data_IF_548449799816
#
_entry.id   IF_548449799816
#
_cell.length_a   1.000
_cell.length_b   1.000
_cell.length_c   1.000
_cell.angle_alpha   90.00
_cell.angle_beta   90.00
_cell.angle_gamma   90.00
#
_symmetry.space_group_name_H-M   'P 1'
#
loop_
_entity.id
_entity.type
_entity.pdbx_description
1 polymer ?
#
# COMPACT_ATOMS: atom_id res chain seq x y z
N UNK A 1 -19.23 -7.11 5.77
CA UNK A 1 -18.65 -8.56 6.13
C UNK A 1 -20.05 -9.78 5.44
N UNK A 2 -19.37 -10.55 4.21
CA UNK A 2 -20.28 -11.08 3.93
C UNK A 2 -20.04 -12.69 4.83
N UNK A 3 -21.47 -13.76 4.37
CA UNK A 3 -21.40 -15.27 5.06
C UNK A 3 -20.59 -15.68 4.60
N UNK A 4 -19.75 -16.71 5.35
CA UNK A 4 -18.59 -17.65 4.82
C UNK A 4 -18.87 -18.80 4.01
N UNK A 5 -20.19 -19.38 4.52
CA UNK A 5 -20.83 -20.59 3.75
C UNK A 5 -21.78 -20.14 2.37
N UNK A 6 -21.69 -18.60 2.19
CA UNK A 6 -21.88 -18.44 0.80
C UNK A 6 -21.06 -19.48 -0.50
N UNK A 7 -22.52 -20.10 -1.38
CA UNK A 7 -21.77 -21.03 -2.16
C UNK A 7 -21.96 -22.42 -1.57
N UNK A 8 -22.30 -22.87 -0.49
CA UNK A 8 -22.00 -23.83 0.30
C UNK A 8 -23.82 -25.00 0.19
N UNK A 9 -24.54 -24.47 -1.05
CA UNK A 9 -25.45 -25.43 -1.19
C UNK A 9 -26.89 -24.71 -1.51
N UNK A 10 -26.86 -24.04 -0.31
CA UNK A 10 -28.01 -22.84 0.05
C UNK A 10 -28.31 -21.80 0.02
N UNK A 11 -29.04 -21.10 -0.20
CA UNK A 11 -28.88 -19.61 -0.82
C UNK A 11 -28.77 -18.99 0.58
N UNK A 12 -28.34 -17.22 0.89
CA UNK A 12 -27.81 -17.09 1.75
C UNK A 12 -29.29 -16.00 2.49
N UNK A 13 -29.88 -15.98 3.83
CA UNK A 13 -31.02 -15.70 4.38
C UNK A 13 -30.56 -14.34 4.70
N UNK A 14 -29.35 -13.37 3.81
CA UNK A 14 -29.52 -12.30 4.50
C UNK A 14 -27.86 -11.75 4.58
N UNK A 15 -28.07 -10.77 5.59
CA UNK A 15 -26.60 -10.16 5.92
C UNK A 15 -26.14 -11.08 6.92
N UNK A 16 -24.76 -11.47 7.19
CA UNK A 16 -24.47 -12.57 8.31
C UNK A 16 -24.56 -11.26 10.00
N UNK A 17 -25.14 -12.29 10.45
CA UNK A 17 -25.85 -11.49 11.71
C UNK A 17 -25.40 -12.26 13.06
N UNK A 18 -24.37 -13.69 12.53
CA UNK A 18 -23.78 -14.62 13.82
C UNK A 18 -22.47 -14.45 13.11
N UNK A 19 -21.33 -14.77 14.68
CA UNK A 19 -20.36 -15.04 14.35
C UNK A 19 -19.84 -16.05 15.06
N UNK A 20 -18.74 -16.68 14.51
CA UNK A 20 -18.17 -17.99 14.97
C UNK A 20 -17.65 -17.91 16.82
N UNK A 21 -18.66 -18.38 17.72
CA UNK A 21 -18.75 -18.35 19.04
C UNK A 21 -17.21 -18.61 19.45
N UNK A 22 -16.16 -19.30 19.05
CA UNK A 22 -14.76 -19.73 19.09
C UNK A 22 -14.17 -18.30 18.90
N UNK A 23 -13.58 -18.57 17.69
CA UNK A 23 -12.20 -17.43 16.52
C UNK A 23 -12.95 -15.82 16.69
N UNK A 24 -14.72 -15.87 16.57
CA UNK A 24 -15.00 -14.28 16.70
C UNK A 24 -14.65 -13.42 15.36
N UNK A 25 -14.25 -13.86 14.42
CA UNK A 25 -13.57 -13.77 13.33
C UNK A 25 -14.77 -14.05 11.92
N UNK A 26 -15.31 -15.39 12.00
CA UNK A 26 -15.91 -15.60 10.44
C UNK A 26 -17.52 -15.62 11.10
N UNK A 27 -17.84 -15.11 9.93
CA UNK A 27 -19.59 -14.51 10.07
C UNK A 27 -20.34 -15.36 9.25
N UNK A 28 -21.90 -15.51 9.70
CA UNK A 28 -22.88 -16.35 8.99
C UNK A 28 -23.81 -15.65 9.33
N UNK A 29 -24.97 -15.47 8.14
CA UNK A 29 -26.40 -15.84 7.97
C UNK A 29 -27.07 -16.52 8.69
N UNK A 30 -27.17 -18.12 8.85
CA UNK A 30 -27.24 -19.01 9.47
C UNK A 30 -26.43 -20.26 10.34
N UNK A 31 -27.17 -20.99 11.00
CA UNK A 31 -26.14 -22.23 11.80
C UNK A 31 -26.02 -23.03 10.69
N UNK A 32 -27.14 -23.42 9.88
CA UNK A 32 -26.88 -24.15 8.72
C UNK A 32 -25.68 -24.13 7.82
N UNK A 33 -25.36 -22.30 7.52
CA UNK A 33 -24.43 -21.95 6.61
C UNK A 33 -23.08 -22.09 7.68
N UNK A 34 -23.28 -22.22 8.96
CA UNK A 34 -21.84 -22.54 9.59
C UNK A 34 -21.23 -23.82 9.83
N UNK A 35 -22.19 -25.00 9.44
CA UNK A 35 -22.46 -26.41 9.91
C UNK A 35 -22.02 -26.48 8.82
N UNK A 36 -22.15 -26.09 7.68
CA UNK A 36 -21.74 -26.54 6.11
C UNK A 36 -20.67 -26.32 5.79
N UNK A 37 -20.09 -24.93 6.71
CA UNK A 37 -18.76 -24.28 6.19
C UNK A 37 -17.36 -25.19 7.36
N UNK A 38 -17.83 -25.20 8.77
CA UNK A 38 -17.25 -26.16 9.77
C UNK A 38 -16.26 -26.51 8.99
N UNK A 39 -16.12 -27.47 8.06
CA UNK A 39 -15.33 -28.69 7.56
C UNK A 39 -13.75 -28.06 7.22
N UNK A 40 -14.06 -26.78 6.50
CA UNK A 40 -13.13 -25.99 6.00
C UNK A 40 -12.63 -25.03 7.45
N UNK A 41 -13.38 -24.18 8.02
CA UNK A 41 -13.28 -23.30 8.82
C UNK A 41 -12.45 -24.04 10.30
N UNK A 42 -12.51 -25.16 10.60
CA UNK A 42 -12.23 -25.37 11.51
C UNK A 42 -10.84 -26.04 11.90
N UNK A 43 -9.98 -25.96 10.76
CA UNK A 43 -8.64 -26.03 10.47
C UNK A 43 -8.00 -24.62 10.52
N UNK A 44 -8.94 -23.43 10.36
CA UNK A 44 -7.93 -22.49 10.65
C UNK A 44 -8.61 -21.61 12.02
N UNK A 45 -9.56 -22.47 12.53
CA UNK A 45 -10.36 -21.68 13.85
C UNK A 45 -9.71 -21.35 15.03
N UNK A 46 -8.18 -22.00 15.01
CA UNK A 46 -7.49 -21.71 16.23
C UNK A 46 -6.41 -20.61 15.28
N UNK A 47 -6.16 -20.65 14.41
CA UNK A 47 -5.30 -19.52 14.08
C UNK A 47 -6.09 -18.10 14.05
N UNK A 48 -7.35 -18.26 13.75
CA UNK A 48 -7.81 -16.69 13.52
C UNK A 48 -8.51 -16.20 15.32
N UNK A 49 -8.91 -16.86 15.92
CA UNK A 49 -8.94 -16.71 17.48
C UNK A 49 -7.74 -16.16 17.82
N UNK A 50 -6.60 -16.59 17.82
CA UNK A 50 -5.05 -15.96 17.91
C UNK A 50 -5.04 -14.84 17.60
N UNK A 51 -5.08 -14.43 15.74
CA UNK A 51 -5.44 -13.16 15.91
C UNK A 51 -6.30 -12.04 16.12
N UNK A 52 -7.81 -12.89 16.56
CA UNK A 52 -8.47 -11.75 17.10
C UNK A 52 -8.40 -11.42 18.21
N UNK A 53 -7.98 -11.94 19.28
CA UNK A 53 -7.15 -11.75 20.67
C UNK A 53 -6.46 -10.48 20.16
N UNK A 54 -6.08 -10.03 19.18
CA UNK A 54 -4.27 -8.92 19.06
C UNK A 54 -5.64 -7.83 17.94
N UNK A 55 -6.78 -7.82 18.01
CA UNK A 55 -7.44 -6.62 17.27
C UNK A 55 -7.35 -5.46 17.63
N UNK A 56 -7.69 -5.44 19.44
CA UNK A 56 -7.34 -3.98 19.94
C UNK A 56 -5.75 -3.24 19.61
N UNK A 57 -4.79 -4.39 19.61
CA UNK A 57 -3.22 -3.82 19.62
C UNK A 57 -3.16 -3.08 18.35
N UNK A 58 -3.75 -3.99 17.15
CA UNK A 58 -3.96 -3.67 15.50
C UNK A 58 -4.81 -2.10 15.15
N UNK A 59 -5.45 -1.80 16.43
CA UNK A 59 -6.54 -0.83 15.84
C UNK A 59 -6.22 0.08 16.76
N UNK A 60 -5.36 0.43 17.86
CA UNK A 60 -4.34 0.63 18.48
C UNK A 60 -3.41 1.78 17.64
N UNK A 61 -4.04 3.12 16.51
CA UNK A 61 -3.35 3.70 15.57
C UNK A 61 -3.29 5.25 16.33
N UNK A 62 -2.00 6.00 16.60
CA UNK A 62 -2.14 7.43 16.66
C UNK A 62 -2.92 8.38 16.33
N UNK A 63 -3.74 8.44 15.44
CA UNK A 63 -4.45 9.11 14.49
C UNK A 63 -5.63 9.38 15.00
N UNK A 64 -5.75 10.94 15.00
CA UNK A 64 -6.85 11.89 15.43
C UNK A 64 -8.58 11.33 15.16
N UNK A 65 -8.34 10.67 13.68
CA UNK A 65 -9.33 10.22 12.95
C UNK A 65 -9.31 8.62 12.92
N UNK A 66 -8.53 7.92 14.18
CA UNK A 66 -8.48 6.77 13.94
C UNK A 66 -10.51 5.75 14.01
N UNK A 67 -10.67 6.45 15.70
CA UNK A 67 -12.03 6.65 15.93
C UNK A 67 -13.28 6.07 14.68
N UNK A 68 -13.01 7.32 13.81
CA UNK A 68 -14.23 7.48 12.41
C UNK A 68 -13.90 6.76 11.34
N UNK A 69 -12.40 6.41 11.00
CA UNK A 69 -11.79 5.46 9.61
C UNK A 69 -11.98 4.07 10.30
N UNK A 70 -12.24 3.33 11.13
CA UNK A 70 -11.66 2.45 11.73
C UNK A 70 -13.46 2.05 12.16
N UNK A 71 -13.85 2.53 13.64
CA UNK A 71 -15.16 1.65 14.14
C UNK A 71 -16.13 2.25 13.47
N UNK A 72 -16.41 3.72 13.69
CA UNK A 72 -17.71 4.16 12.75
C UNK A 72 -17.82 3.65 11.35
N UNK A 73 -17.16 3.64 10.93
CA UNK A 73 -17.07 3.05 9.12
C UNK A 73 -17.18 1.09 9.64
N UNK A 74 -16.84 0.71 10.40
CA UNK A 74 -17.40 -0.44 10.71
C UNK A 74 -18.67 -0.86 11.35
N UNK A 75 -19.26 0.39 12.29
CA UNK A 75 -20.08 0.41 13.17
C UNK A 75 -21.56 1.16 11.56
N UNK A 76 -21.01 1.18 10.10
CA UNK A 76 -21.91 1.54 9.32
C UNK A 76 -22.28 2.95 9.90
N UNK A 77 -21.84 3.49 10.89
CA UNK A 77 -21.99 5.19 10.81
C UNK A 77 -21.02 6.21 10.57
N UNK A 78 -20.51 5.99 9.47
CA UNK A 78 -19.57 6.40 8.42
C UNK A 78 -19.25 5.65 7.20
N UNK A 79 -18.92 6.27 6.52
CA UNK A 79 -18.50 6.04 4.85
C UNK A 79 -17.27 6.19 4.28
N UNK A 80 -16.15 5.57 4.03
CA UNK A 80 -15.07 5.84 3.56
C UNK A 80 -15.01 7.18 2.45
N UNK A 81 -16.03 7.03 1.78
CA UNK A 81 -16.25 8.40 1.02
C UNK A 81 -17.07 9.73 2.12
N UNK A 82 -17.80 8.97 2.55
CA UNK A 82 -17.84 10.53 4.14
C UNK A 82 -16.49 11.01 4.29
N UNK A 83 -15.90 10.56 4.81
CA UNK A 83 -14.13 10.21 5.75
C UNK A 83 -13.69 10.99 4.55
N UNK A 84 -13.67 10.72 3.08
CA UNK A 84 -13.00 11.54 2.53
C UNK A 84 -13.40 12.67 2.02
N UNK A 85 -14.81 12.63 1.44
CA UNK A 85 -15.53 14.36 1.24
C UNK A 85 -14.93 14.97 2.45
N UNK A 86 -15.42 14.80 3.65
CA UNK A 86 -15.16 15.72 5.19
C UNK A 86 -13.82 16.76 5.17
N UNK A 87 -12.95 15.83 4.00
CA UNK A 87 -11.29 16.64 3.94
C UNK A 87 -11.03 16.74 2.84
N UNK A 88 -12.36 17.33 1.95
CA UNK A 88 -11.63 17.21 0.47
C UNK A 88 -11.37 16.32 -0.20
N UNK A 89 -10.62 15.46 -0.01
CA UNK A 89 -10.27 14.46 -0.85
C UNK A 89 -10.69 13.24 -1.57
N UNK A 90 -12.15 13.68 -1.67
CA UNK A 90 -13.01 12.33 -2.42
C UNK A 90 -12.71 12.27 -3.74
N UNK A 91 -12.47 11.23 -4.30
CA UNK A 91 -12.21 11.28 -5.90
C UNK A 91 -11.07 11.90 -6.68
N UNK A 92 -10.07 12.76 -5.78
CA UNK A 92 -9.22 13.63 -6.46
C UNK A 92 -7.92 12.36 -6.66
N UNK A 93 -6.57 13.20 -7.04
CA UNK A 93 -5.74 13.09 -7.24
C UNK A 93 -5.45 11.27 -6.85
N UNK A 94 -4.64 10.98 -5.98
CA UNK A 94 -3.80 9.69 -5.38
C UNK A 94 -5.18 9.35 -4.52
N UNK A 95 -6.11 9.63 -3.98
CA UNK A 95 -7.19 9.34 -3.52
C UNK A 95 -8.15 8.67 -4.17
N UNK A 96 -8.06 8.93 -5.44
CA UNK A 96 -9.62 7.97 -6.39
C UNK A 96 -9.63 6.93 -6.38
N UNK A 97 -8.84 5.82 -5.49
CA UNK A 97 -9.23 4.70 -5.60
C UNK A 97 -9.43 4.39 -3.77
N UNK A 98 -9.12 4.81 -3.10
CA UNK A 98 -9.90 5.26 -1.84
C UNK A 98 -10.81 4.79 -0.97
N UNK A 99 -11.81 4.69 -2.27
CA UNK A 99 -13.26 4.74 -1.91
C UNK A 99 -14.31 3.76 -3.07
N UNK A 100 -14.90 2.78 -2.73
CA UNK A 100 -15.80 1.73 -3.76
C UNK A 100 -16.12 2.62 -4.92
N UNK A 101 -16.71 3.65 -4.85
CA UNK A 101 -16.94 4.60 -5.60
C UNK A 101 -15.77 5.42 -7.14
N UNK A 102 -14.60 5.15 -6.39
CA UNK A 102 -13.72 5.30 -7.35
C UNK A 102 -12.92 4.22 -8.39
N UNK A 103 -13.16 3.36 -8.12
CA UNK A 103 -13.20 2.06 -8.70
C UNK A 103 -13.84 2.26 -10.71
N UNK A 104 -15.24 2.69 -10.15
CA UNK A 104 -15.59 2.77 -11.76
C UNK A 104 -15.27 3.91 -12.25
N UNK A 105 -14.29 4.85 -11.83
CA UNK A 105 -13.72 6.21 -12.56
C UNK A 105 -12.58 5.42 -13.53
N UNK A 106 -11.48 4.86 -12.07
CA UNK A 106 -10.28 4.16 -12.63
C UNK A 106 -10.20 3.29 -14.14
N UNK A 107 -11.54 2.26 -14.64
CA UNK A 107 -11.94 1.41 -15.65
C UNK A 107 -11.21 2.61 -16.79
N UNK A 108 -11.72 3.63 -16.50
CA UNK A 108 -11.84 4.16 -17.59
C UNK A 108 -10.66 5.47 -17.77
N UNK A 109 -9.25 5.58 -16.37
CA UNK A 109 -9.01 7.21 -16.43
C UNK A 109 -7.55 5.94 -16.38
N UNK A 110 -6.73 4.75 -16.92
CA UNK A 110 -5.53 4.89 -16.90
C UNK A 110 -4.77 5.98 -18.21
N UNK A 111 -5.77 6.76 -18.75
CA UNK A 111 -4.97 7.50 -19.90
C UNK A 111 -5.09 9.03 -19.54
N UNK A 112 -5.52 9.27 -18.36
CA UNK A 112 -5.86 10.83 -17.89
C UNK A 112 -3.97 11.21 -16.86
N UNK A 113 -3.43 12.49 -17.32
CA UNK A 113 -2.75 12.86 -16.64
C UNK A 113 -2.33 12.87 -15.39
N UNK A 114 -0.70 12.00 -14.84
CA UNK A 114 -1.08 12.13 -13.21
C UNK A 114 -0.71 13.14 -12.47
N UNK A 115 -1.98 13.10 -12.17
CA UNK A 115 -2.25 14.11 -11.29
C UNK A 115 -1.89 13.88 -9.70
N UNK A 116 -0.66 13.19 -9.81
CA UNK A 116 0.18 12.64 -8.39
C UNK A 116 0.33 13.70 -7.64
N UNK A 117 -0.50 14.08 -6.89
CA UNK A 117 -0.60 14.80 -5.86
C UNK A 117 -1.21 14.83 -4.54
N UNK A 118 -0.60 15.11 -3.37
CA UNK A 118 -1.55 15.13 -2.15
C UNK A 118 -2.55 15.37 -1.86
N UNK A 119 -2.88 16.50 -2.71
CA UNK A 119 -4.20 16.92 -2.03
C UNK A 119 -4.37 17.85 -1.13
N UNK A 120 -3.14 18.11 -0.46
CA UNK A 120 -3.18 18.81 1.15
C UNK A 120 -2.17 19.84 0.69
N UNK A 121 -2.24 20.50 1.69
CA UNK A 121 -1.48 21.73 2.54
C UNK A 121 0.25 21.01 3.08
N UNK A 122 1.04 21.71 2.33
CA UNK A 122 2.24 21.50 2.72
C UNK A 122 2.63 20.72 4.18
N UNK A 123 1.84 21.34 4.95
CA UNK A 123 2.09 20.95 6.48
C UNK A 123 1.33 19.65 6.70
N UNK A 124 0.79 19.41 5.66
CA UNK A 124 -0.35 18.08 5.97
C UNK A 124 0.37 16.41 5.03
N UNK A 125 1.41 17.08 4.33
CA UNK A 125 1.75 16.19 3.34
C UNK A 125 3.58 15.91 3.33
N UNK A 126 3.92 14.92 2.66
CA UNK A 126 5.64 14.78 3.09
C UNK A 126 5.90 15.08 1.00
N UNK A 127 5.59 16.41 1.27
CA UNK A 127 5.57 16.83 -0.30
C UNK A 127 7.09 17.38 -0.61
N UNK A 128 8.44 17.85 0.88
CA UNK A 128 9.30 18.02 0.50
C UNK A 128 10.47 16.92 1.58
N UNK A 129 11.58 17.40 1.01
CA UNK A 129 12.73 16.10 1.77
C UNK A 129 12.64 16.57 3.41
N UNK A 130 13.00 15.35 4.15
CA UNK A 130 12.66 15.39 5.25
C UNK A 130 13.69 16.67 6.17
N UNK A 131 13.72 17.49 7.14
CA UNK A 131 14.57 18.37 7.53
C UNK A 131 15.83 17.80 8.69
N UNK A 132 15.76 16.67 8.67
CA UNK A 132 16.96 15.79 9.47
C UNK A 132 16.83 14.02 8.83
N UNK A 133 18.10 13.61 8.75
CA UNK A 133 18.31 11.94 8.45
C UNK A 133 17.63 11.45 9.59
N UNK A 134 16.94 9.94 9.38
CA UNK A 134 16.09 9.23 10.44
C UNK A 134 17.75 8.90 11.32
N UNK A 135 17.72 9.39 12.94
CA UNK A 135 18.27 9.27 13.66
C UNK A 135 18.29 7.81 14.30
N UNK A 136 16.97 7.31 14.40
CA UNK A 136 16.59 6.08 15.12
C UNK A 136 15.66 5.40 13.40
N UNK A 137 16.03 3.85 13.77
CA UNK A 137 15.14 3.24 12.76
C UNK A 137 13.31 3.23 13.83
N UNK A 138 12.54 4.12 12.60
CA UNK A 138 11.52 4.55 12.73
C UNK A 138 10.60 2.82 12.88
N UNK A 139 9.79 3.11 14.19
CA UNK A 139 8.91 1.87 14.61
C UNK A 139 7.69 1.67 14.91
N UNK A 140 7.08 2.93 14.74
CA UNK A 140 5.60 3.47 14.54
C UNK A 140 5.36 4.35 13.78
N UNK A 141 4.12 4.60 13.53
CA UNK A 141 3.22 5.78 12.43
C UNK A 141 3.69 7.12 13.58
N UNK A 142 3.74 7.08 14.57
CA UNK A 142 3.72 8.45 15.49
C UNK A 142 5.33 8.83 15.12
N UNK A 143 6.07 7.64 15.58
CA UNK A 143 7.78 8.38 15.49
C UNK A 143 8.05 8.44 13.71
N UNK A 144 7.13 7.64 12.37
CA UNK A 144 7.25 8.42 11.12
C UNK A 144 6.75 9.82 11.50
N UNK A 145 5.43 10.08 11.46
CA UNK A 145 4.94 11.39 11.94
C UNK A 145 5.80 12.69 12.64
N UNK A 146 6.51 12.22 13.61
CA UNK A 146 7.21 13.43 14.42
C UNK A 146 8.43 13.63 13.70
N UNK A 147 8.81 12.45 13.00
CA UNK A 147 10.40 12.70 11.98
C UNK A 147 9.69 13.75 10.87
N UNK A 148 8.76 13.51 10.05
CA UNK A 148 8.36 14.25 9.02
C UNK A 148 7.14 15.85 9.50
N UNK A 149 7.49 15.47 10.76
CA UNK A 149 6.82 17.18 10.93
C UNK A 149 5.33 17.16 10.51
N UNK A 150 4.27 16.34 10.05
CA UNK A 150 3.56 15.69 9.58
C UNK A 150 2.15 15.75 11.38
N UNK A 151 1.11 16.51 11.19
CA UNK A 151 0.58 16.47 12.51
C UNK A 151 -0.36 15.16 12.35
N UNK A 152 -0.65 14.21 13.07
CA UNK A 152 -1.46 12.99 13.41
C UNK A 152 -3.17 13.08 13.19
N UNK A 153 -3.43 14.35 12.53
CA UNK A 153 -5.06 14.76 11.92
C UNK A 153 -4.72 14.67 10.40
N UNK A 154 -3.39 14.64 9.79
CA UNK A 154 -3.17 13.63 8.13
C UNK A 154 -3.62 12.54 8.63
N UNK A 155 -4.37 12.60 7.51
CA UNK A 155 -5.11 11.13 6.83
C UNK A 155 -4.12 10.19 5.80
N UNK A 156 -2.81 11.06 5.70
CA UNK A 156 -1.17 11.01 4.81
C UNK A 156 -1.00 9.28 4.62
N UNK A 157 -1.56 8.89 6.64
CA UNK A 157 -1.02 6.89 6.59
C UNK A 157 -2.01 5.88 5.55
N UNK A 158 -2.64 6.70 4.68
CA UNK A 158 -3.96 5.79 4.18
C UNK A 158 -2.75 5.53 2.94
N UNK A 159 -1.83 6.33 2.50
CA UNK A 159 -1.30 6.38 1.38
C UNK A 159 0.45 5.58 1.49
N UNK A 160 0.75 6.56 2.68
CA UNK A 160 2.08 6.35 3.06
C UNK A 160 2.59 4.94 3.19
N UNK A 161 1.50 4.20 3.73
CA UNK A 161 1.27 2.77 4.24
C UNK A 161 1.96 1.37 2.93
N UNK A 162 2.39 2.02 1.86
CA UNK A 162 2.87 1.11 0.83
C UNK A 162 4.34 1.44 1.10
N UNK A 163 5.29 2.49 0.84
CA UNK A 163 6.58 2.87 0.74
C UNK A 163 6.72 2.42 2.60
N UNK A 164 6.30 2.66 3.41
CA UNK A 164 6.38 2.34 4.75
C UNK A 164 6.16 0.84 5.14
N UNK A 165 5.38 -0.15 4.68
CA UNK A 165 5.52 -1.32 4.78
C UNK A 165 6.81 -1.72 3.87
N UNK A 166 7.29 -1.30 3.08
CA UNK A 166 8.43 -1.91 2.12
C UNK A 166 9.74 -1.38 2.97
N UNK A 167 9.50 -0.13 3.70
CA UNK A 167 10.75 -0.24 4.86
C UNK A 167 10.57 -0.79 6.04
N UNK A 168 9.84 -0.98 6.79
CA UNK A 168 9.81 -2.01 7.42
C UNK A 168 9.98 -3.48 7.02
N UNK A 169 9.45 -3.50 6.31
CA UNK A 169 9.92 -5.31 5.82
C UNK A 169 11.26 -5.46 5.28
N UNK A 170 12.04 -4.47 5.19
CA UNK A 170 13.20 -4.46 4.94
C UNK A 170 14.17 -4.15 6.26
N UNK A 171 13.31 -3.79 6.74
CA UNK A 171 14.64 -3.97 8.56
C UNK A 171 14.33 -5.06 9.01
N UNK A 172 13.22 -5.45 9.11
CA UNK A 172 12.73 -6.69 9.78
C UNK A 172 13.79 -8.14 9.19
N UNK A 173 13.77 -8.24 7.79
CA UNK A 173 14.79 -9.07 7.54
C UNK A 173 16.04 -8.97 7.26
N UNK A 174 16.81 -8.21 8.10
CA UNK A 174 18.23 -7.85 8.26
C UNK A 174 18.94 -7.15 7.31
N UNK A 175 18.38 -6.51 6.47
CA UNK A 175 19.28 -6.40 5.45
C UNK A 175 18.75 -4.36 5.45
N UNK A 176 18.33 -4.01 6.61
CA UNK A 176 18.09 -2.81 6.82
C UNK A 176 19.78 -2.45 7.40
N UNK A 177 20.35 -3.36 7.98
CA UNK A 177 21.98 -2.83 8.37
C UNK A 177 22.47 -2.77 6.90
N UNK A 178 22.17 -3.49 5.95
CA UNK A 178 23.23 -3.73 4.61
C UNK A 178 22.95 -2.99 3.79
N UNK A 179 21.47 -1.88 3.81
CA UNK A 179 21.77 -0.27 3.48
C UNK A 179 22.72 0.40 2.91
N UNK A 180 23.34 0.75 3.95
CA UNK A 180 24.66 1.34 3.82
C UNK A 180 25.47 0.81 3.31
N UNK A 181 25.47 -0.28 2.98
CA UNK A 181 26.78 -1.03 2.09
C UNK A 181 26.55 -1.46 0.59
N UNK A 182 25.25 -1.48 0.16
CA UNK A 182 24.32 -1.55 -1.02
C UNK A 182 24.37 -0.57 -1.36
N UNK A 183 24.73 0.39 -2.91
CA UNK A 183 24.34 1.34 -3.61
C UNK A 183 22.83 0.95 -4.41
N UNK A 184 22.32 -0.07 -4.49
CA UNK A 184 21.33 -0.15 -5.21
C UNK A 184 20.44 -1.70 -4.65
N UNK A 185 19.39 -0.84 -3.75
CA UNK A 185 18.55 -1.75 -3.96
C UNK A 185 17.23 -2.40 -4.39
N UNK A 186 17.25 -3.48 -4.99
CA UNK A 186 16.20 -4.34 -5.87
C UNK A 186 15.06 -5.04 -5.16
N UNK A 187 13.99 -4.27 -5.49
CA UNK A 187 12.58 -5.05 -4.61
C UNK A 187 11.69 -5.70 -5.83
N UNK A 188 11.19 -6.86 -5.65
CA UNK A 188 9.98 -7.43 -6.64
C UNK A 188 8.84 -7.25 -5.31
N UNK A 189 7.88 -6.62 -5.77
CA UNK A 189 6.61 -6.28 -5.26
C UNK A 189 5.55 -6.78 -6.30
N UNK A 190 5.12 -7.80 -5.80
CA UNK A 190 3.89 -8.89 -6.08
C UNK A 190 2.55 -8.14 -6.27
N UNK A 191 1.75 -8.10 -7.30
CA UNK A 191 0.14 -8.01 -7.29
C UNK A 191 -0.25 -6.49 -6.82
N UNK A 192 0.40 -5.42 -7.62
CA UNK A 192 -0.11 -4.10 -7.49
C UNK A 192 -1.29 -3.86 -8.30
N UNK A 193 -2.45 -3.27 -7.34
CA UNK A 193 -3.65 -3.13 -8.13
C UNK A 193 -4.16 -1.36 -7.70
N UNK A 194 -4.31 -0.77 -6.16
CA UNK A 194 -4.32 0.56 -6.26
C UNK A 194 -3.22 1.08 -6.33
N UNK A 195 -2.00 0.61 -5.81
CA UNK A 195 -0.57 0.97 -6.27
C UNK A 195 0.03 1.97 -7.13
N UNK A 196 -0.69 1.10 -8.55
CA UNK A 196 -0.80 1.15 -9.76
C UNK A 196 -1.07 2.89 -10.27
N UNK A 197 -2.17 3.39 -9.62
CA UNK A 197 -2.66 4.89 -9.37
C UNK A 197 -2.29 5.82 -8.23
N UNK A 198 -1.23 5.31 -7.47
CA UNK A 198 -0.35 5.44 -6.46
C UNK A 198 1.07 5.68 -6.78
N UNK A 199 1.57 5.85 -7.83
CA UNK A 199 3.20 5.47 -8.32
C UNK A 199 3.88 6.57 -7.33
N UNK A 200 3.23 7.93 -6.66
CA UNK A 200 4.15 8.89 -6.70
C UNK A 200 4.63 8.77 -5.45
N UNK A 201 3.35 8.21 -4.80
CA UNK A 201 3.81 7.52 -3.19
C UNK A 201 5.30 7.16 -2.97
N UNK A 202 5.75 6.01 -3.76
CA UNK A 202 6.99 5.65 -3.54
C UNK A 202 8.21 6.25 -3.77
N UNK A 203 8.16 7.87 -4.02
CA UNK A 203 8.91 8.70 -3.62
C UNK A 203 9.50 8.87 -2.37
N UNK A 204 8.54 8.45 -1.62
CA UNK A 204 8.68 8.68 0.12
C UNK A 204 10.05 7.88 0.25
N UNK A 205 10.52 6.79 -0.80
CA UNK A 205 11.63 5.81 -0.11
C UNK A 205 12.90 6.52 -0.55
N UNK A 206 13.28 7.67 -1.16
CA UNK A 206 14.45 8.60 -1.45
C UNK A 206 14.50 9.42 -0.20
N UNK A 207 13.07 9.60 0.77
CA UNK A 207 13.87 9.38 2.61
C UNK A 207 13.83 8.83 2.93
N UNK A 208 13.47 7.63 3.12
CA UNK A 208 13.92 6.23 3.99
C UNK A 208 14.87 5.29 3.27
N UNK A 209 15.36 5.77 2.21
CA UNK A 209 16.91 5.03 1.71
C UNK A 209 17.55 6.41 1.29
N UNK A 210 18.11 7.27 2.28
CA UNK A 210 19.08 8.01 1.74
C UNK A 210 20.59 7.50 0.77
N UNK A 211 20.91 7.81 -0.05
CA UNK A 211 22.03 7.45 -0.61
C UNK A 211 21.94 5.92 -1.49
N UNK A 212 21.01 5.47 -0.97
CA UNK A 212 20.43 4.52 -2.00
C UNK A 212 19.88 4.00 -3.29
N UNK A 213 20.06 3.56 -4.59
CA UNK A 213 19.07 3.56 -5.51
C UNK A 213 17.88 2.73 -5.21
N UNK A 214 17.18 2.70 -5.19
CA UNK A 214 15.96 1.79 -5.34
C UNK A 214 14.99 1.42 -6.21
N UNK A 215 14.88 0.20 -6.63
CA UNK A 215 14.24 -0.15 -7.61
C UNK A 215 13.56 -0.91 -7.78
N UNK A 216 12.41 -1.05 -8.10
CA UNK A 216 10.87 -1.40 -7.54
C UNK A 216 10.39 -2.61 -8.93
N UNK A 217 10.58 -3.40 -8.60
CA UNK A 217 9.66 -4.43 -10.48
C UNK A 217 8.03 -4.50 -10.06
N UNK A 218 7.36 -3.78 -10.12
CA UNK A 218 5.80 -4.16 -9.63
C UNK A 218 5.37 -5.52 -10.76
N UNK A 219 5.02 -6.23 -10.13
CA UNK A 219 4.67 -7.37 -11.47
C UNK A 219 3.27 -7.74 -10.91
N UNK A 220 2.25 -7.74 -12.11
CA UNK A 220 0.88 -8.59 -11.68
C UNK A 220 0.47 -8.35 -12.26
N UNK A 221 -0.78 -8.85 -12.55
CA UNK A 221 -2.08 -9.39 -13.72
C UNK A 221 -2.91 -7.84 -13.88
N UNK A 222 -2.61 -7.34 -13.37
CA UNK A 222 -3.52 -6.00 -13.09
C UNK A 222 -2.90 -4.63 -13.62
N UNK A 223 -1.50 -4.89 -13.77
CA UNK A 223 -1.02 -4.09 -14.75
C UNK A 223 -1.66 -3.70 -16.32
N UNK A 224 -1.87 -2.18 -16.73
CA UNK A 224 -2.64 -2.82 -17.38
C UNK A 224 -1.56 -3.07 -18.75
N UNK A 225 -1.93 -3.78 -19.80
CA UNK A 225 -1.64 -4.33 -21.11
C UNK A 225 -0.54 -3.10 -22.07
N UNK A 226 -0.90 -1.36 -21.95
CA UNK A 226 0.33 -0.42 -22.62
C UNK A 226 0.79 -0.15 -21.97
N UNK A 227 1.24 -0.50 -20.29
CA UNK A 227 1.94 0.07 -19.37
C UNK A 227 2.60 -1.48 -19.17
N UNK A 228 2.99 -2.33 -19.36
CA UNK A 228 3.86 -2.97 -19.52
C UNK A 228 4.80 -2.81 -20.26
N UNK A 229 6.00 -2.69 -18.95
CA UNK A 229 7.89 -2.44 -19.70
C UNK A 229 7.72 -0.97 -19.33
N UNK A 230 6.90 -0.42 -18.80
CA UNK A 230 6.85 0.94 -18.41
C UNK A 230 7.73 0.75 -17.57
N UNK A 231 9.19 2.10 -17.44
CA UNK A 231 9.97 2.49 -16.57
C UNK A 231 9.79 3.98 -16.19
N UNK A 232 9.48 4.12 -14.59
CA UNK A 232 8.85 4.96 -14.01
C UNK A 232 10.14 5.64 -12.72
N UNK A 233 10.69 6.93 -13.17
CA UNK A 233 12.05 7.61 -12.53
C UNK A 233 11.47 8.38 -11.45
N UNK A 234 11.55 8.23 -10.26
CA UNK A 234 10.67 9.18 -9.08
C UNK A 234 11.72 10.23 -8.80
N UNK A 235 11.74 11.52 -9.83
CA UNK A 235 13.16 12.52 -8.83
C UNK A 235 13.14 13.46 -8.00
N UNK A 236 11.36 13.60 -7.87
CA UNK A 236 10.59 14.61 -6.37
C UNK A 236 9.82 13.58 -5.75
N UNK A 237 9.77 14.52 -4.31
CA UNK A 237 8.51 13.75 -3.76
C UNK A 237 6.94 14.35 -4.12
N UNK A 238 6.18 13.37 -3.98
CA UNK A 238 4.35 14.39 -4.94
C UNK A 238 4.28 15.36 -4.26
N UNK A 239 3.86 16.54 -5.27
CA UNK A 239 3.58 17.70 -5.28
C UNK A 239 1.79 18.02 -3.75
N UNK A 240 2.34 19.21 -3.27
CA UNK A 240 1.10 19.36 -2.31
C UNK A 240 0.29 20.66 -3.20
N UNK A 241 -1.12 20.91 -2.83
CA UNK A 241 -1.84 22.16 -3.52
C UNK A 241 -1.24 22.99 -3.81
N UNK A 242 -0.66 24.03 -2.72
CA UNK A 242 -0.08 24.66 -2.52
C UNK A 242 0.50 25.60 -3.78
N UNK A 243 0.47 26.81 -4.32
CA UNK A 243 0.81 27.18 -5.67
C UNK A 243 2.35 28.11 -5.32
N UNK A 244 2.72 28.43 -4.72
CA UNK A 244 4.24 29.16 -3.47
C UNK A 244 4.67 28.05 -2.75
N UNK A 245 4.50 26.82 -2.54
CA UNK A 245 5.37 25.57 -2.06
C UNK A 245 6.65 25.57 -2.84
N UNK A 246 7.63 25.49 -2.71
CA UNK A 246 9.06 25.10 -3.15
C UNK A 246 9.19 23.95 -3.93
N UNK A 247 8.17 23.06 -3.62
CA UNK A 247 7.88 21.64 -4.04
C UNK A 247 7.71 21.68 -5.52
N UNK A 248 7.06 22.80 -5.86
CA UNK A 248 6.54 23.09 -7.40
C UNK A 248 7.66 23.56 -8.05
N UNK A 249 8.71 23.79 -7.31
CA UNK A 249 10.25 25.17 -7.63
C UNK A 249 11.18 23.52 -8.33
N UNK A 250 11.24 23.06 -7.57
CA UNK A 250 12.25 22.05 -7.29
C UNK A 250 12.19 21.12 -8.74
N UNK A 251 10.95 21.25 -9.72
CA UNK A 251 11.13 20.65 -11.09
C UNK A 251 11.69 21.45 -12.18
N UNK A 252 11.67 22.83 -11.73
CA UNK A 252 12.43 23.93 -12.89
C UNK A 252 13.96 23.94 -12.94
N UNK A 253 14.53 23.72 -12.11
CA UNK A 253 16.04 24.00 -11.72
C UNK A 253 16.63 22.71 -12.43
N UNK A 254 16.04 22.24 -13.22
CA UNK A 254 17.01 20.59 -13.96
C UNK A 254 17.45 21.07 -15.38
N UNK A 255 17.91 22.53 -15.86
CA UNK A 255 18.34 22.79 -16.89
C UNK A 255 19.66 23.78 -16.58
N UNK A 256 21.18 23.49 -16.24
CA UNK A 256 22.46 24.15 -15.98
C UNK A 256 22.73 24.33 -14.85
N UNK A 257 24.24 23.24 -14.81
CA UNK A 257 24.90 23.92 -13.49
C UNK A 257 25.59 22.08 -13.48
N UNK A 258 26.99 22.39 -13.89
CA UNK A 258 28.18 21.21 -13.23
C UNK A 258 28.32 21.07 -11.84
N UNK A 259 28.00 19.78 -11.85
CA UNK A 259 28.49 19.59 -10.21
C UNK A 259 27.69 18.34 -9.11
N UNK A 260 26.27 18.02 -9.60
CA UNK A 260 26.53 15.88 -8.97
C UNK A 260 25.07 15.82 -9.28
N UNK A 261 25.43 14.76 -10.35
CA UNK A 261 23.78 14.12 -11.09
C UNK A 261 22.77 13.36 -9.76
N UNK A 262 22.05 14.22 -9.50
CA UNK A 262 21.11 13.83 -8.58
C UNK A 262 20.70 12.34 -9.40
N UNK A 263 21.22 11.14 -9.21
CA UNK A 263 20.82 9.83 -9.65
C UNK A 263 19.65 9.81 -9.17
N UNK A 264 18.23 8.96 -10.04
CA UNK A 264 16.96 8.35 -9.31
C UNK A 264 17.09 7.99 -8.28
N UNK A 265 16.71 8.31 -6.86
CA UNK A 265 16.92 7.46 -5.78
C UNK A 265 15.61 6.34 -5.71
N UNK A 266 14.40 6.27 -6.45
CA UNK A 266 13.57 5.55 -6.96
C UNK A 266 13.28 5.13 -8.11
N UNK A 267 13.63 4.24 -8.85
CA UNK A 267 12.62 3.93 -10.21
C UNK A 267 11.82 2.41 -10.08
N UNK A 268 10.68 2.86 -10.70
CA UNK A 268 9.58 1.77 -10.81
C UNK A 268 9.68 0.89 -12.20
N UNK A 269 9.35 -0.40 -12.25
CA UNK A 269 9.22 -0.99 -13.68
C UNK A 269 8.21 -1.45 -13.22
N UNK A 270 7.34 -1.61 -14.11
CA UNK A 270 5.67 -1.83 -14.29
C UNK A 270 6.15 -3.42 -15.12
N UNK A 271 5.41 -4.70 -14.57
CA UNK A 271 5.46 -6.29 -15.64
C UNK A 271 3.78 -6.99 -15.26
N UNK A 272 3.61 -6.61 -16.91
CA UNK A 272 2.12 -7.32 -16.46
C UNK A 272 2.52 -9.18 -16.72
N UNK A 273 1.82 -9.63 -15.82
CA UNK A 273 1.94 -11.02 -15.68
C UNK A 273 1.56 -11.72 -14.25
N UNK A 274 2.05 -12.66 -14.17
CA UNK A 274 2.45 -13.46 -13.03
C UNK A 274 4.07 -13.72 -12.74
N UNK A 275 4.25 -13.78 -11.64
CA UNK A 275 5.90 -13.39 -11.24
C UNK A 275 6.36 -14.67 -11.52
N UNK A 276 5.79 -16.48 -11.53
CA UNK A 276 6.28 -17.54 -12.25
C UNK A 276 6.89 -17.13 -13.43
N UNK A 277 6.19 -16.68 -14.54
CA UNK A 277 5.98 -16.61 -15.42
C UNK A 277 6.88 -15.28 -15.99
N UNK A 278 7.44 -14.25 -15.57
CA UNK A 278 7.89 -13.35 -15.87
C UNK A 278 9.66 -12.99 -14.88
N UNK A 279 9.47 -14.11 -14.25
CA UNK A 279 10.51 -13.80 -12.76
C UNK A 279 12.15 -14.28 -13.92
N UNK A 280 11.86 -15.04 -14.94
CA UNK A 280 13.47 -15.59 -15.55
C UNK A 280 13.73 -14.01 -16.64
N UNK A 281 12.93 -13.96 -16.99
CA UNK A 281 12.89 -12.41 -17.71
C UNK A 281 13.55 -10.69 -16.85
N UNK A 282 12.73 -11.03 -16.07
CA UNK A 282 13.34 -9.69 -15.07
C UNK A 282 14.50 -9.94 -13.74
N UNK A 283 14.75 -10.99 -13.54
CA UNK A 283 15.88 -11.53 -12.93
C UNK A 283 17.23 -11.59 -13.55
N UNK A 284 17.03 -11.11 -14.78
CA UNK A 284 18.34 -11.37 -16.16
C UNK A 284 19.75 -10.69 -15.44
N UNK A 285 18.94 -9.76 -14.87
CA UNK A 285 20.41 -8.20 -14.77
C UNK A 285 20.42 -8.05 -13.44
N UNK A 286 19.78 -8.47 -12.52
CA UNK A 286 20.03 -8.16 -11.20
C UNK A 286 19.00 -9.30 -10.28
N UNK A 287 19.53 -10.09 -8.92
CA UNK A 287 18.40 -10.99 -8.21
C UNK A 287 17.38 -9.80 -7.57
N UNK A 288 16.50 -10.21 -6.72
CA UNK A 288 15.95 -9.03 -5.63
C UNK A 288 16.81 -9.59 -4.72
N UNK A 289 15.98 -8.21 -3.46
CA UNK A 289 16.86 -8.31 -2.14
C UNK A 289 15.71 -8.75 -1.65
N UNK A 290 14.51 -8.39 -1.63
CA UNK A 290 13.40 -8.25 -1.42
C UNK A 290 12.41 -9.05 -2.11
N UNK A 291 11.41 -9.84 -1.76
CA UNK A 291 9.82 -10.24 -2.27
C UNK A 291 9.00 -10.07 -1.70
N UNK A 292 7.74 -8.88 -1.81
CA UNK A 292 7.12 -8.73 -0.75
C UNK A 292 5.44 -9.00 -1.76
N UNK A 293 4.40 -9.64 -1.31
CA UNK A 293 3.64 -9.98 -1.42
C UNK A 293 1.99 -9.03 -1.25
N UNK A 294 2.08 -7.76 -0.60
CA UNK A 294 1.28 -7.90 0.81
C UNK A 294 -0.57 -7.36 0.68
N UNK A 295 -0.40 -7.70 -0.81
CA UNK A 295 -2.04 -8.43 -1.41
C UNK A 295 -2.32 -8.72 -2.46
N UNK A 296 -1.18 -9.50 -2.88
CA UNK A 296 -1.10 -10.18 -4.18
C UNK A 296 -2.29 -11.84 -4.40
N UNK A 297 -2.98 -12.04 -2.97
CA UNK A 297 -3.77 -13.01 -2.83
C UNK A 297 -3.24 -14.18 -3.15
N UNK A 298 -1.93 -14.41 -2.79
CA UNK A 298 -0.36 -15.31 -3.51
C UNK A 298 -1.28 -16.83 -2.26
N UNK A 299 -1.51 -16.58 -1.11
CA UNK A 299 -2.34 -17.80 -0.36
C UNK A 299 -4.02 -18.15 -0.55
N UNK A 300 -4.43 -17.49 -1.11
CA UNK A 300 -5.88 -17.15 -1.62
C UNK A 300 -6.47 -17.41 -3.27
N UNK A 301 -5.47 -17.53 -3.99
CA UNK A 301 -6.07 -17.59 -5.61
C UNK A 301 -4.70 -18.91 -5.83
N UNK A 302 -5.00 -20.17 -6.28
CA UNK A 302 -4.55 -21.03 -7.22
C UNK A 302 -3.56 -20.82 -8.14
N UNK A 303 -4.22 -19.46 -9.15
CA UNK A 303 -2.78 -18.54 -10.06
C UNK A 303 -1.65 -18.27 -9.70
N UNK A 304 -1.64 -18.34 -8.27
CA UNK A 304 -0.47 -17.89 -7.70
C UNK A 304 0.56 -18.89 -7.35
N UNK A 305 -0.23 -20.11 -6.85
CA UNK A 305 0.60 -21.65 -6.75
C UNK A 305 1.64 -21.59 -7.43
N UNK A 306 2.23 -21.97 -8.65
CA UNK A 306 3.07 -21.76 -9.30
C UNK A 306 4.51 -20.33 -8.56
N UNK A 307 3.77 -19.51 -8.09
CA UNK A 307 4.60 -18.19 -7.68
C UNK A 307 5.29 -18.75 -6.26
N UNK A 308 4.63 -19.80 -5.33
CA UNK A 308 4.80 -19.96 -4.20
C UNK A 308 6.54 -21.32 -4.13
N UNK A 309 6.40 -22.07 -5.17
CA UNK A 309 7.22 -22.39 -5.62
C UNK A 309 8.19 -22.19 -5.95
N UNK A 310 8.69 -21.20 -6.41
CA UNK A 310 9.88 -20.79 -7.42
C UNK A 310 10.35 -19.28 -6.30
N UNK A 311 9.72 -19.33 -5.01
CA UNK A 311 9.91 -18.28 -3.94
C UNK A 311 10.86 -18.81 -3.16
#
# INVERSE_FOLDING_TARGET
MECAGKGSGTRCLGPPRKRCGRCGAVAYCSASHQISHWKEHREECDRLEQQMKRLDLLNDFPFTFSQEATVQINEKQESRCSFLSKRGIHQVGMWICECCCGASITSFNYSRPENNTWNFSSILCPCRGPSSPIAKSLSSWKDYYEWRCIPLCSPVALLLHWPLTLYHAIQISGLGSLTFEVSKLCIHYLGPEKELLQLAVFGELRALFPGVHVHIELIGPAVPQHRDGDKIDLYSYAHCIEEDCTCKSENESTSCGIGTRISSAVTLQLHRGFYHDRFRDISKNSFPHLVIAPNAGIAAYSSWLPTIVCL
#
